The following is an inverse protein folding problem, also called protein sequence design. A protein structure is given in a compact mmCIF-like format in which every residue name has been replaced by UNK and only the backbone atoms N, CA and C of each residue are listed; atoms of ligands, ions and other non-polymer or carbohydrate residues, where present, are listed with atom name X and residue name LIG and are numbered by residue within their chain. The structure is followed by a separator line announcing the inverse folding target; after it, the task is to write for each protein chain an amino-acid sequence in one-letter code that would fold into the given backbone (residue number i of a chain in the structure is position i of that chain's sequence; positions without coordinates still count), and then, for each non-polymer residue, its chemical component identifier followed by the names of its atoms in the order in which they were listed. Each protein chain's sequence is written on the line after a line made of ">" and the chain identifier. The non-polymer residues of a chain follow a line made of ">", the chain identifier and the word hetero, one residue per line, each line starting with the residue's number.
data_IF_770689042318
#
_entry.id   IF_770689042318
#
_cell.length_a   1.000
_cell.length_b   1.000
_cell.length_c   1.000
_cell.angle_alpha   90.00
_cell.angle_beta   90.00
_cell.angle_gamma   90.00
#
_symmetry.space_group_name_H-M   'P 1'
#
loop_
_entity.id
_entity.type
_entity.pdbx_description
1 polymer ?
#
# COMPACT_ATOMS: atom_id res chain seq x y z
N UNK A 1 -14.37 -10.63 -22.85
CA UNK A 1 -13.00 -10.60 -23.13
C UNK A 1 -12.74 -11.92 -23.26
N UNK A 2 -12.37 -12.67 -24.17
CA UNK A 2 -11.84 -13.97 -24.15
C UNK A 2 -10.27 -14.21 -23.89
N UNK A 3 -9.87 -14.55 -22.28
CA UNK A 3 -8.85 -14.31 -21.53
C UNK A 3 -8.10 -14.96 -22.28
N UNK A 4 -7.02 -14.81 -22.91
CA UNK A 4 -5.85 -14.94 -24.10
C UNK A 4 -5.12 -16.61 -22.44
N UNK A 5 -5.79 -17.32 -22.86
CA UNK A 5 -5.23 -19.19 -22.07
C UNK A 5 -3.43 -18.95 -21.53
N UNK A 6 -2.90 -18.13 -22.05
CA UNK A 6 -1.17 -18.05 -21.41
C UNK A 6 -0.91 -17.01 -20.53
N UNK A 7 -2.11 -16.36 -19.74
CA UNK A 7 -2.19 -14.70 -18.77
C UNK A 7 -2.83 -15.08 -17.99
N UNK A 8 -2.79 -15.39 -16.84
CA UNK A 8 -3.75 -14.70 -15.37
C UNK A 8 -3.66 -13.18 -15.05
N UNK A 9 -4.49 -12.87 -14.42
CA UNK A 9 -4.79 -11.72 -13.97
C UNK A 9 -4.93 -11.91 -12.25
N UNK A 10 -4.40 -10.88 -11.26
CA UNK A 10 -4.74 -11.65 -9.96
C UNK A 10 -4.41 -9.86 -9.37
N UNK A 11 -5.12 -9.81 -8.22
CA UNK A 11 -5.07 -8.77 -7.80
C UNK A 11 -3.36 -8.50 -6.69
N UNK A 12 -2.78 -7.68 -6.62
CA UNK A 12 -1.88 -7.34 -6.14
C UNK A 12 -2.34 -7.58 -4.11
N UNK A 13 -1.61 -8.78 -3.45
CA UNK A 13 -1.72 -8.21 -1.68
C UNK A 13 -0.42 -8.14 -1.43
N UNK A 14 0.40 -8.50 -2.61
CA UNK A 14 1.74 -8.45 -1.45
C UNK A 14 2.54 -7.35 -2.80
N UNK A 15 2.92 -6.28 -2.18
CA UNK A 15 2.88 -4.97 -3.01
C UNK A 15 4.25 -4.94 -3.24
N UNK A 16 5.13 -5.70 -2.80
CA UNK A 16 6.84 -5.93 -3.03
C UNK A 16 7.00 -6.35 -4.86
N UNK A 17 5.82 -7.00 -5.43
CA UNK A 17 6.31 -7.57 -6.81
C UNK A 17 6.15 -6.38 -7.61
N UNK A 18 7.52 -7.26 -8.71
CA UNK A 18 8.11 -6.11 -9.90
C UNK A 18 7.73 -7.05 -11.10
N UNK A 19 8.35 -6.09 -11.93
CA UNK A 19 8.27 -6.68 -13.63
C UNK A 19 9.38 -8.02 -12.98
N UNK A 20 9.17 -8.86 -14.24
CA UNK A 20 10.09 -9.91 -14.13
C UNK A 20 9.89 -10.64 -12.38
N UNK A 21 9.11 -10.55 -11.82
CA UNK A 21 9.00 -11.37 -10.64
C UNK A 21 9.00 -12.69 -11.19
N UNK A 22 9.26 -13.70 -10.42
CA UNK A 22 8.73 -14.81 -10.34
C UNK A 22 7.25 -15.29 -9.28
N UNK A 23 6.50 -15.90 -9.77
CA UNK A 23 5.52 -16.51 -8.99
C UNK A 23 5.10 -17.54 -8.94
N UNK A 24 4.32 -17.92 -8.05
CA UNK A 24 3.82 -19.44 -7.39
C UNK A 24 2.68 -19.60 -7.55
N UNK A 25 1.64 -19.65 -8.05
CA UNK A 25 0.16 -19.69 -8.65
C UNK A 25 0.13 -21.11 -7.57
N UNK A 26 0.65 -22.14 -7.59
CA UNK A 26 0.21 -22.78 -6.42
C UNK A 26 -0.04 -22.73 -4.68
N UNK A 27 0.98 -21.71 -4.16
CA UNK A 27 1.13 -21.21 -2.86
C UNK A 27 0.55 -19.52 -2.92
N UNK A 28 0.29 -19.01 -3.70
CA UNK A 28 0.21 -17.63 -4.14
C UNK A 28 1.24 -16.73 -3.59
N UNK A 29 2.17 -17.13 -3.86
CA UNK A 29 3.91 -16.01 -3.56
C UNK A 29 4.69 -15.87 -4.50
N UNK A 30 5.52 -14.43 -4.21
CA UNK A 30 6.16 -13.82 -4.52
C UNK A 30 7.66 -14.75 -4.48
N UNK A 31 7.96 -15.19 -5.17
CA UNK A 31 9.61 -16.20 -5.39
C UNK A 31 10.59 -15.27 -5.23
N UNK A 32 11.63 -14.86 -6.21
CA UNK A 32 12.17 -14.06 -6.52
C UNK A 32 12.53 -12.92 -7.60
N UNK A 33 13.33 -11.77 -7.71
CA UNK A 33 12.75 -11.00 -8.79
C UNK A 33 13.98 -11.36 -9.80
N UNK A 34 13.87 -11.94 -10.84
CA UNK A 34 14.93 -11.44 -12.43
C UNK A 34 14.69 -9.93 -12.52
N UNK A 35 16.63 -10.06 -12.84
CA UNK A 35 16.81 -8.73 -13.32
C UNK A 35 16.52 -8.29 -14.55
N UNK A 36 15.39 -7.60 -14.31
CA UNK A 36 15.04 -6.81 -15.90
C UNK A 36 15.80 -5.71 -16.45
N UNK A 37 16.78 -5.87 -17.36
CA UNK A 37 17.35 -4.91 -18.12
C UNK A 37 16.75 -3.64 -18.97
N UNK A 38 15.52 -3.53 -19.29
CA UNK A 38 14.83 -2.39 -19.69
C UNK A 38 13.20 -2.28 -19.72
N UNK A 39 12.58 -1.72 -18.99
CA UNK A 39 11.08 -1.23 -19.18
C UNK A 39 10.90 -1.16 -20.65
N UNK A 40 10.22 -1.62 -21.54
CA UNK A 40 9.62 -1.32 -22.98
C UNK A 40 8.39 -0.48 -23.27
N UNK A 41 8.22 -0.42 -22.08
CA UNK A 41 6.52 0.28 -22.18
C UNK A 41 5.97 0.57 -20.75
N UNK A 42 6.22 1.91 -20.28
CA UNK A 42 5.26 2.43 -19.37
C UNK A 42 3.88 3.65 -19.64
N UNK A 43 3.22 3.19 -19.81
CA UNK A 43 1.50 3.71 -20.23
C UNK A 43 1.17 4.49 -18.97
N UNK A 44 1.16 5.91 -18.94
CA UNK A 44 0.44 6.99 -17.86
C UNK A 44 -0.86 6.98 -18.23
N UNK A 45 -1.66 6.64 -17.27
CA UNK A 45 -3.52 7.36 -18.00
C UNK A 45 -3.94 7.47 -16.33
N UNK A 46 -5.66 7.98 -16.20
CA UNK A 46 -5.95 8.20 -15.24
C UNK A 46 -7.73 7.08 -15.55
N UNK A 47 -7.55 6.10 -14.57
CA UNK A 47 -8.92 5.42 -14.79
C UNK A 47 -9.16 5.30 -13.04
N UNK A 48 -10.55 5.57 -12.73
CA UNK A 48 -11.34 5.33 -11.70
C UNK A 48 -12.48 4.39 -12.08
N UNK A 49 -12.70 3.50 -10.29
CA UNK A 49 -14.23 3.26 -10.56
C UNK A 49 -14.68 3.71 -8.79
N UNK A 50 -15.74 3.96 -8.82
CA UNK A 50 -16.21 3.83 -7.46
C UNK A 50 -17.50 3.67 -7.87
N UNK A 51 -18.09 2.42 -6.36
CA UNK A 51 -18.84 1.55 -6.22
C UNK A 51 -19.53 1.82 -4.99
N UNK A 52 -21.35 1.82 -4.87
CA UNK A 52 -21.83 2.15 -3.74
C UNK A 52 -21.94 0.29 -4.00
N UNK A 53 -22.18 -0.12 -2.20
CA UNK A 53 -22.29 -1.48 -2.05
C UNK A 53 -23.72 -1.46 -0.99
N UNK A 54 -25.10 -1.91 -1.10
CA UNK A 54 -25.84 -1.89 0.34
C UNK A 54 -25.43 -3.46 0.98
N UNK A 55 -26.05 -3.55 2.74
CA UNK A 55 -25.35 -5.05 3.05
C UNK A 55 -26.48 -6.09 2.72
N UNK A 56 -27.66 -5.35 2.22
CA UNK A 56 -28.68 -6.36 1.59
C UNK A 56 -28.33 -6.94 0.22
N UNK A 57 -27.65 -6.03 -0.25
CA UNK A 57 -26.92 -6.63 -1.98
C UNK A 57 -25.80 -8.16 -1.38
N UNK A 58 -24.95 -7.78 -0.53
CA UNK A 58 -23.79 -8.13 0.02
C UNK A 58 -23.69 -8.99 0.73
N UNK A 59 -24.39 -10.17 0.86
CA UNK A 59 -24.47 -11.44 1.93
C UNK A 59 -23.17 -11.49 2.83
N UNK A 60 -22.28 -11.36 2.41
CA UNK A 60 -21.38 -11.28 3.16
C UNK A 60 -19.99 -10.76 2.61
N UNK A 61 -19.11 -10.68 3.47
CA UNK A 61 -17.42 -10.18 2.90
C UNK A 61 -16.62 -10.49 1.37
N UNK A 62 -17.16 -12.16 1.88
CA UNK A 62 -16.63 -12.76 -0.21
C UNK A 62 -17.49 -12.15 -0.98
N UNK A 63 -18.66 -12.63 -0.97
CA UNK A 63 -19.59 -11.68 -1.74
C UNK A 63 -18.87 -10.10 -2.29
N UNK A 64 -18.45 -9.49 -1.52
CA UNK A 64 -18.00 -7.91 -1.77
C UNK A 64 -16.83 -7.76 -2.15
N UNK A 65 -15.85 -8.61 -2.04
CA UNK A 65 -14.48 -8.86 -2.24
C UNK A 65 -14.83 -9.74 -3.93
N UNK A 66 -15.30 -10.62 -4.01
CA UNK A 66 -15.50 -10.59 -5.48
C UNK A 66 -16.02 -10.04 -6.43
N UNK A 67 -17.26 -8.80 -6.05
CA UNK A 67 -17.62 -7.79 -6.68
C UNK A 67 -16.71 -7.25 -7.26
N UNK A 68 -15.44 -6.40 -6.38
CA UNK A 68 -14.46 -5.53 -6.12
C UNK A 68 -13.38 -6.59 -7.24
N UNK A 69 -13.42 -7.37 -7.86
CA UNK A 69 -12.55 -8.32 -8.75
C UNK A 69 -11.78 -9.29 -7.91
N UNK A 70 -11.56 -9.89 -6.64
CA UNK A 70 -10.67 -10.45 -6.08
C UNK A 70 -11.19 -12.23 -7.14
N UNK A 71 -10.70 -13.03 -7.18
CA UNK A 71 -10.53 -14.12 -7.80
C UNK A 71 -10.66 -15.29 -6.77
N UNK A 72 -11.30 -16.41 -7.45
CA UNK A 72 -11.82 -17.31 -6.27
C UNK A 72 -10.53 -17.79 -5.70
N UNK A 73 -9.49 -17.95 -6.49
CA UNK A 73 -8.15 -18.65 -6.07
C UNK A 73 -7.41 -17.94 -5.41
N UNK A 74 -7.43 -16.79 -5.18
CA UNK A 74 -6.54 -15.68 -4.32
C UNK A 74 -7.70 -15.47 -3.13
N UNK A 75 -9.03 -15.58 -2.98
CA UNK A 75 -10.01 -15.78 -2.05
C UNK A 75 -9.66 -16.63 -1.28
N UNK A 76 -9.84 -18.03 -1.58
CA UNK A 76 -8.85 -19.43 -1.19
C UNK A 76 -8.15 -19.56 -0.82
N UNK A 77 -6.61 -19.13 -1.47
CA UNK A 77 -5.43 -18.38 -0.67
C UNK A 77 -5.35 -17.80 0.45
N UNK A 78 -6.29 -16.42 0.61
CA UNK A 78 -6.53 -15.94 1.99
C UNK A 78 -6.94 -16.96 2.71
N UNK A 79 -8.19 -17.56 2.43
CA UNK A 79 -8.70 -18.03 3.54
C UNK A 79 -8.35 -19.12 4.28
N UNK A 80 -7.51 -19.90 3.12
CA UNK A 80 -6.29 -20.88 3.98
C UNK A 80 -5.14 -20.44 4.32
N UNK A 81 -4.99 -19.09 4.58
CA UNK A 81 -3.63 -19.00 5.59
C UNK A 81 -2.33 -18.44 4.71
N UNK A 82 -2.82 -19.21 3.28
CA UNK A 82 -1.76 -19.42 2.32
C UNK A 82 -0.56 -17.93 2.14
N UNK A 83 -2.01 -16.86 1.87
CA UNK A 83 -1.49 -15.52 1.93
C UNK A 83 -1.71 -14.54 2.60
N UNK A 84 -0.93 -13.89 3.52
CA UNK A 84 -1.72 -12.44 4.66
C UNK A 84 -2.56 -12.20 4.15
N UNK A 85 -3.66 -11.74 4.35
CA UNK A 85 -4.57 -10.40 4.26
C UNK A 85 -4.01 -9.27 4.14
N UNK A 86 -3.82 -8.42 3.59
CA UNK A 86 -3.51 -6.90 4.08
C UNK A 86 -4.54 -6.00 2.46
N UNK A 87 -4.33 -4.74 3.25
CA UNK A 87 -5.11 -3.63 2.41
C UNK A 87 -6.61 -4.04 2.65
N UNK A 88 -7.13 -4.06 1.51
CA UNK A 88 -8.37 -4.41 0.76
C UNK A 88 -9.15 -6.11 1.46
N UNK A 89 -8.05 -6.67 1.36
CA UNK A 89 -8.57 -7.88 1.39
C UNK A 89 -8.44 -8.92 2.98
N UNK A 90 -8.23 -7.35 4.13
CA UNK A 90 -8.19 -7.52 5.72
C UNK A 90 -9.27 -7.57 6.17
N UNK A 91 -10.75 -6.77 4.79
CA UNK A 91 -11.94 -7.27 4.84
C UNK A 91 -12.95 -8.49 5.46
N UNK A 92 -11.42 -9.39 4.94
CA UNK A 92 -12.13 -11.18 5.80
C UNK A 92 -12.09 -10.90 6.94
N UNK A 93 -11.24 -9.97 7.86
CA UNK A 93 -10.97 -10.17 8.96
C UNK A 93 -12.55 -8.94 9.94
N UNK A 94 -13.28 -8.25 8.89
CA UNK A 94 -14.64 -7.85 9.59
C UNK A 94 -15.63 -8.95 10.10
N UNK A 95 -15.71 -8.47 11.39
CA UNK A 95 -16.55 -9.14 12.71
C UNK A 95 -17.57 -8.47 12.61
N UNK A 96 -18.05 -7.46 12.30
CA UNK A 96 -19.38 -6.73 12.43
C UNK A 96 -20.55 -7.30 11.70
N UNK A 97 -21.27 -7.48 12.25
CA UNK A 97 -22.75 -8.02 11.08
C UNK A 97 -22.49 -6.79 10.04
N UNK A 98 -23.30 -7.53 8.95
CA UNK A 98 -23.12 -6.80 7.87
C UNK A 98 -25.07 -6.64 7.29
N UNK A 99 -25.84 -5.60 7.28
CA UNK A 99 -26.95 -5.87 7.33
C UNK A 99 -27.68 -4.58 6.64
N UNK A 100 -28.96 -4.14 6.44
CA UNK A 100 -29.43 -3.12 5.87
C UNK A 100 -29.06 -1.59 6.15
N UNK A 101 -28.08 -1.46 7.16
CA UNK A 101 -27.86 -0.09 7.67
C UNK A 101 -26.20 -0.70 7.54
N UNK A 102 -25.51 -1.32 6.81
CA UNK A 102 -24.46 -1.15 6.33
C UNK A 102 -24.01 -1.09 4.72
N UNK A 103 -23.04 0.04 4.35
CA UNK A 103 -23.07 0.63 3.18
C UNK A 103 -21.17 0.65 3.14
N UNK A 104 -21.19 -0.01 1.61
CA UNK A 104 -19.94 0.22 1.28
C UNK A 104 -19.67 0.72 -0.10
N UNK A 105 -18.96 1.77 0.51
CA UNK A 105 -17.87 2.92 -0.48
C UNK A 105 -16.63 2.52 -1.03
N UNK A 106 -16.68 2.09 -2.35
CA UNK A 106 -15.49 1.64 -2.44
C UNK A 106 -15.00 2.41 -3.84
N UNK A 107 -13.47 3.03 -3.97
CA UNK A 107 -12.90 3.73 -4.91
C UNK A 107 -11.71 2.94 -5.46
N UNK A 108 -10.95 3.01 -6.99
CA UNK A 108 -10.46 2.47 -7.31
C UNK A 108 -9.29 3.16 -7.75
N UNK A 109 -8.54 3.78 -8.32
CA UNK A 109 -8.17 4.73 -9.15
C UNK A 109 -6.61 3.83 -9.61
N UNK A 110 -6.09 4.07 -10.91
CA UNK A 110 -5.14 3.39 -11.70
C UNK A 110 -4.69 4.54 -12.56
N UNK A 111 -3.34 4.93 -12.09
CA UNK A 111 -2.49 6.05 -12.50
C UNK A 111 -1.39 5.50 -13.93
N UNK A 112 -0.65 3.90 -13.54
CA UNK A 112 0.37 3.77 -14.89
C UNK A 112 -0.01 2.39 -14.61
N UNK A 113 0.36 1.87 -16.14
CA UNK A 113 0.53 0.27 -16.48
C UNK A 113 2.40 0.16 -16.88
N UNK A 114 2.85 -0.96 -16.58
CA UNK A 114 4.25 -0.80 -16.41
C UNK A 114 3.82 -2.65 -17.25
N UNK A 115 4.38 -2.55 -18.52
CA UNK A 115 4.81 -4.04 -19.38
C UNK A 115 5.90 -4.54 -19.32
N UNK A 116 6.36 -5.82 -19.43
CA UNK A 116 7.30 -6.44 -20.00
C UNK A 116 7.01 -6.66 -21.46
N UNK A 117 7.67 -6.82 -22.76
CA UNK A 117 7.66 -7.10 -23.73
C UNK A 117 8.31 -8.37 -23.46
N UNK A 118 7.65 -9.88 -23.83
CA UNK A 118 7.67 -11.24 -23.51
C UNK A 118 7.66 -11.55 -24.78
N UNK A 119 8.34 -11.04 -26.17
CA UNK A 119 8.45 -11.98 -27.21
C UNK A 119 8.25 -13.82 -26.96
N UNK A 120 7.36 -14.81 -27.50
CA UNK A 120 7.79 -16.22 -27.49
C UNK A 120 9.23 -16.27 -27.82
N UNK A 121 10.18 -17.61 -27.23
CA UNK A 121 10.96 -17.98 -27.89
C UNK A 121 12.15 -17.09 -27.34
N UNK A 122 11.95 -15.56 -27.35
CA UNK A 122 13.40 -14.80 -26.41
C UNK A 122 13.21 -14.40 -25.21
N UNK A 123 12.58 -15.23 -24.39
CA UNK A 123 12.56 -14.96 -22.86
C UNK A 123 13.60 -15.29 -22.05
N UNK A 124 14.13 -16.84 -22.52
CA UNK A 124 15.33 -17.27 -22.49
C UNK A 124 16.40 -16.87 -22.66
N UNK A 125 16.40 -15.59 -23.50
CA UNK A 125 17.68 -14.88 -23.83
C UNK A 125 18.11 -14.10 -22.82
N UNK A 126 17.07 -12.94 -22.25
CA UNK A 126 16.84 -11.73 -21.98
C UNK A 126 17.19 -12.10 -20.34
N UNK A 127 16.63 -13.37 -19.91
CA UNK A 127 16.12 -13.83 -18.36
C UNK A 127 17.26 -14.59 -18.15
N UNK A 128 18.39 -13.86 -17.07
CA UNK A 128 18.90 -15.01 -16.37
C UNK A 128 18.09 -15.70 -14.80
N UNK A 129 17.68 -16.66 -15.06
CA UNK A 129 17.13 -17.78 -14.57
C UNK A 129 17.70 -18.24 -13.29
N UNK A 130 17.73 -17.74 -12.09
CA UNK A 130 17.84 -18.36 -10.30
C UNK A 130 18.05 -19.72 -10.83
N UNK A 131 18.93 -20.45 -10.47
CA UNK A 131 19.31 -22.10 -10.43
C UNK A 131 18.47 -22.97 -9.87
N UNK A 132 17.86 -22.06 -9.15
CA UNK A 132 17.19 -22.84 -7.56
C UNK A 132 15.19 -22.78 -7.72
N UNK A 133 14.84 -22.59 -9.23
CA UNK A 133 13.68 -22.09 -9.77
C UNK A 133 12.64 -22.87 -9.50
N UNK A 134 12.46 -24.16 -8.65
CA UNK A 134 11.72 -25.35 -9.50
C UNK A 134 10.68 -25.51 -8.97
N UNK A 135 9.97 -24.17 -8.06
CA UNK A 135 8.75 -23.75 -7.74
C UNK A 135 7.79 -22.67 -8.38
N UNK A 136 8.46 -21.96 -9.51
CA UNK A 136 7.79 -20.58 -10.11
C UNK A 136 7.35 -21.54 -11.19
N UNK A 137 5.54 -20.78 -11.30
CA UNK A 137 4.94 -21.67 -12.75
C UNK A 137 4.88 -20.28 -13.17
N UNK A 138 4.93 -19.07 -13.28
CA UNK A 138 4.27 -17.50 -13.63
C UNK A 138 5.69 -16.99 -13.39
N UNK A 139 5.88 -15.97 -14.23
CA UNK A 139 6.53 -14.47 -14.65
C UNK A 139 5.38 -13.39 -14.47
N UNK A 140 5.62 -12.12 -13.41
CA UNK A 140 4.65 -11.04 -13.65
C UNK A 140 5.37 -10.16 -14.93
N UNK A 141 4.58 -10.02 -15.81
CA UNK A 141 4.68 -9.56 -17.14
C UNK A 141 4.26 -8.03 -17.10
N UNK A 142 2.92 -7.98 -16.63
CA UNK A 142 2.48 -6.69 -16.40
C UNK A 142 1.99 -6.33 -14.90
N UNK A 143 1.90 -4.96 -14.73
CA UNK A 143 1.89 -4.17 -13.38
C UNK A 143 0.75 -3.25 -13.99
N UNK A 144 -0.26 -3.08 -13.17
CA UNK A 144 -1.21 -2.01 -13.24
C UNK A 144 -1.22 -1.39 -11.96
N UNK A 145 -0.42 -0.06 -11.58
CA UNK A 145 -0.64 0.74 -10.39
C UNK A 145 -1.55 2.00 -10.07
N UNK A 146 -1.86 1.81 -9.18
CA UNK A 146 -3.02 2.53 -8.81
C UNK A 146 -2.90 2.23 -6.82
N UNK A 147 -4.16 2.74 -6.75
CA UNK A 147 -4.66 2.82 -4.99
C UNK A 147 -5.97 2.69 -5.16
N UNK A 148 -6.76 1.82 -3.87
CA UNK A 148 -8.00 1.38 -3.39
C UNK A 148 -8.11 1.49 -2.37
N UNK A 149 -9.92 1.97 -1.61
CA UNK A 149 -10.12 2.81 -0.59
C UNK A 149 -11.59 1.57 -0.77
N UNK A 150 -11.30 1.57 0.83
CA UNK A 150 -13.00 0.39 0.55
C UNK A 150 -13.83 1.18 2.02
N UNK A 151 -14.81 1.81 2.08
CA UNK A 151 -15.04 2.28 3.78
C UNK A 151 -16.47 1.52 3.63
N UNK A 152 -16.14 0.30 5.16
CA UNK A 152 -17.73 0.11 5.55
C UNK A 152 -18.09 0.88 6.43
N UNK A 153 -19.42 1.73 6.25
CA UNK A 153 -20.09 2.54 6.69
C UNK A 153 -21.26 1.64 7.57
N UNK A 154 -21.61 1.72 8.74
CA UNK A 154 -22.38 1.14 9.62
C UNK A 154 -23.30 2.96 10.06
N UNK A 155 -24.77 2.66 9.52
CA UNK A 155 -25.36 3.67 9.84
C UNK A 155 -26.56 3.68 11.06
N UNK A 156 -26.49 4.25 12.04
CA UNK A 156 -27.69 4.07 13.43
C UNK A 156 -28.83 3.97 12.85
N UNK A 157 -29.56 4.24 11.90
CA UNK A 157 -30.93 4.13 12.21
C UNK A 157 -30.95 3.86 9.81
N UNK A 158 -32.33 3.36 10.12
CA UNK A 158 -32.85 2.81 8.73
C UNK A 158 -33.28 4.52 8.18
N UNK A 159 -34.04 5.27 8.65
CA UNK A 159 -34.08 6.72 8.18
C UNK A 159 -32.98 7.55 7.60
N UNK A 160 -32.25 7.55 8.31
CA UNK A 160 -30.69 7.92 7.97
C UNK A 160 -30.21 7.33 6.84
N UNK A 161 -29.83 5.63 6.93
CA UNK A 161 -29.72 5.16 5.45
C UNK A 161 -29.78 5.11 4.07
N UNK A 162 -31.41 5.66 3.62
CA UNK A 162 -31.61 6.06 2.39
C UNK A 162 -30.76 7.39 2.44
N UNK A 163 -30.94 8.54 3.20
CA UNK A 163 -29.92 9.66 2.86
C UNK A 163 -28.68 9.62 2.84
N UNK A 164 -27.87 8.73 3.53
CA UNK A 164 -26.33 7.90 3.18
C UNK A 164 -26.54 7.51 2.13
N UNK A 165 -27.12 6.34 1.82
CA UNK A 165 -27.24 6.03 0.20
C UNK A 165 -27.31 7.04 -0.55
N UNK A 166 -27.91 8.38 -0.92
CA UNK A 166 -27.68 9.05 -2.20
C UNK A 166 -26.48 10.06 -1.89
N UNK A 167 -26.09 10.56 -0.52
CA UNK A 167 -24.71 10.80 -0.66
C UNK A 167 -23.55 9.90 -1.10
N UNK A 168 -23.21 9.13 -0.54
CA UNK A 168 -22.54 8.24 -1.22
C UNK A 168 -22.92 8.27 -2.46
N UNK A 169 -24.10 8.08 -3.36
CA UNK A 169 -24.17 7.78 -4.89
C UNK A 169 -23.39 8.72 -5.42
N UNK A 170 -24.04 10.25 -4.74
CA UNK A 170 -23.77 11.86 -5.09
C UNK A 170 -21.40 11.56 -5.84
N UNK A 171 -21.25 11.44 -4.43
CA UNK A 171 -19.23 11.49 -4.09
C UNK A 171 -19.18 10.51 -4.96
N UNK A 172 -19.72 9.29 -5.04
CA UNK A 172 -19.52 8.05 -6.66
C UNK A 172 -19.35 9.07 -7.76
N UNK A 173 -20.40 9.42 -8.00
CA UNK A 173 -20.51 9.95 -9.21
C UNK A 173 -19.64 11.00 -9.71
N UNK A 174 -19.65 12.01 -8.65
CA UNK A 174 -18.14 12.90 -8.72
C UNK A 174 -16.81 12.42 -8.51
N UNK A 175 -16.36 11.47 -8.19
CA UNK A 175 -15.33 11.00 -8.32
C UNK A 175 -15.01 9.79 -9.69
N UNK A 176 -15.54 9.70 -9.97
CA UNK A 176 -16.20 9.06 -11.26
C UNK A 176 -15.82 9.99 -12.40
N UNK A 177 -16.62 10.87 -12.16
CA UNK A 177 -16.36 11.64 -13.65
C UNK A 177 -15.41 13.39 -13.36
N UNK A 178 -14.93 13.31 -12.51
CA UNK A 178 -14.24 14.72 -12.02
C UNK A 178 -12.44 14.80 -11.99
N UNK A 179 -12.29 15.34 -12.68
CA UNK A 179 -10.42 16.13 -12.63
C UNK A 179 -10.35 17.23 -11.10
N UNK A 180 -11.94 17.37 -11.04
CA UNK A 180 -12.11 18.51 -9.88
C UNK A 180 -12.27 17.96 -8.43
N UNK A 181 -11.90 18.64 -7.38
CA UNK A 181 -12.09 18.12 -6.03
C UNK A 181 -13.59 18.29 -5.92
N UNK A 182 -13.67 16.38 -5.04
CA UNK A 182 -14.90 16.31 -4.62
C UNK A 182 -15.16 17.66 -3.77
N UNK A 183 -17.00 18.23 -3.96
CA UNK A 183 -17.34 19.85 -3.78
C UNK A 183 -18.46 18.91 -2.52
N UNK A 184 -18.35 18.68 -0.95
CA UNK A 184 -19.29 18.30 -0.28
C UNK A 184 -20.05 20.03 -0.15
N UNK A 185 -21.37 20.01 0.29
CA UNK A 185 -22.05 20.95 0.83
C UNK A 185 -22.03 20.91 2.23
N UNK A 186 -22.21 22.17 3.48
CA UNK A 186 -21.71 21.95 4.53
C UNK A 186 -22.61 20.86 5.49
N UNK A 187 -24.29 20.72 4.83
CA UNK A 187 -25.54 19.82 5.01
C UNK A 187 -24.57 18.42 5.46
N UNK A 188 -23.88 18.09 3.40
CA UNK A 188 -23.76 16.95 3.35
C UNK A 188 -21.86 16.49 4.49
N UNK A 189 -21.46 17.99 4.60
CA UNK A 189 -20.14 17.33 5.52
C UNK A 189 -20.58 17.07 7.04
N UNK A 190 -21.53 17.83 7.63
CA UNK A 190 -22.31 17.20 8.83
C UNK A 190 -22.77 16.08 8.62
N UNK A 191 -22.92 15.49 7.75
CA UNK A 191 -23.65 14.06 7.49
C UNK A 191 -22.80 13.03 7.27
N UNK A 192 -21.66 13.50 6.71
CA UNK A 192 -20.84 12.72 6.91
C UNK A 192 -19.83 12.60 8.54
N UNK A 193 -20.11 13.59 8.90
CA UNK A 193 -18.78 13.98 9.97
C UNK A 193 -19.80 13.30 11.19
N UNK A 194 -21.39 13.04 11.29
CA UNK A 194 -22.42 12.12 12.04
C UNK A 194 -21.60 10.77 11.69
N UNK A 195 -21.20 10.37 11.22
CA UNK A 195 -20.70 8.29 11.12
C UNK A 195 -19.66 8.58 11.94
N UNK A 196 -20.19 7.65 13.19
CA UNK A 196 -19.55 7.43 14.15
C UNK A 196 -18.41 5.94 14.28
N UNK A 197 -19.11 5.11 13.17
CA UNK A 197 -18.80 4.00 12.75
C UNK A 197 -18.47 3.39 11.38
N UNK A 198 -16.94 3.92 10.77
CA UNK A 198 -16.72 3.99 9.68
C UNK A 198 -15.48 2.96 9.90
N UNK A 199 -15.07 2.20 9.16
CA UNK A 199 -14.14 1.02 9.02
C UNK A 199 -13.32 0.80 7.69
N UNK A 200 -11.80 1.25 7.56
CA UNK A 200 -11.37 1.64 6.17
C UNK A 200 -10.10 1.07 5.97
N UNK A 201 -10.59 -0.08 4.38
CA UNK A 201 -9.57 -0.88 4.34
C UNK A 201 -8.43 0.33 2.73
N UNK A 202 -7.43 0.11 3.19
CA UNK A 202 -6.25 0.72 1.96
C UNK A 202 -5.32 -0.69 1.41
N UNK A 203 -5.50 -0.37 0.19
CA UNK A 203 -4.39 -0.85 -0.56
C UNK A 203 -2.84 -1.01 0.20
N UNK A 204 -2.56 -0.01 -0.45
CA UNK A 204 -1.38 0.40 0.74
C UNK A 204 -1.78 1.02 1.98
N UNK A 205 -1.02 0.29 3.09
CA UNK A 205 -1.13 1.49 4.28
C UNK A 205 -1.35 3.16 3.92
N UNK A 206 -2.15 3.51 3.72
CA UNK A 206 -1.59 5.24 3.56
C UNK A 206 -1.04 5.21 5.15
N UNK A 207 -0.16 5.21 5.08
CA UNK A 207 1.06 5.10 5.80
C UNK A 207 0.52 6.55 6.70
N UNK A 208 -0.08 6.25 7.80
CA UNK A 208 -1.01 7.07 8.78
C UNK A 208 0.44 7.95 9.16
N UNK A 209 0.57 9.00 8.82
CA UNK A 209 1.72 9.65 8.50
C UNK A 209 2.59 10.47 9.77
N UNK A 210 2.12 9.82 10.97
CA UNK A 210 2.44 9.64 12.08
C UNK A 210 3.35 8.83 12.41
N UNK A 211 3.46 8.07 11.52
CA UNK A 211 4.85 6.91 11.65
C UNK A 211 5.68 6.40 10.59
N UNK A 212 5.99 7.44 10.01
CA UNK A 212 6.78 7.36 9.05
C UNK A 212 8.43 7.33 9.86
N UNK A 213 8.41 8.11 11.19
CA UNK A 213 9.76 8.21 12.16
C UNK A 213 9.48 6.29 12.71
N UNK A 214 8.70 5.71 13.16
CA UNK A 214 8.67 4.31 13.14
C UNK A 214 8.85 3.57 12.50
N UNK A 215 8.61 3.71 10.85
CA UNK A 215 9.39 2.96 10.21
C UNK A 215 10.66 2.92 9.80
N UNK A 216 10.98 4.64 9.42
CA UNK A 216 12.33 4.71 9.37
C UNK A 216 13.50 4.04 10.60
N UNK A 217 13.00 4.24 11.73
CA UNK A 217 13.55 3.69 12.98
C UNK A 217 13.36 2.28 13.19
N UNK A 218 12.56 1.13 12.31
CA UNK A 218 12.54 0.12 12.52
C UNK A 218 13.39 -0.33 11.37
N UNK A 219 13.62 0.34 10.30
CA UNK A 219 14.93 0.08 8.89
C UNK A 219 16.56 0.01 9.45
N UNK A 220 16.39 1.36 10.11
CA UNK A 220 17.82 1.26 10.35
C UNK A 220 17.67 1.24 12.29
N UNK A 221 17.49 1.18 12.59
CA UNK A 221 17.44 0.88 14.01
C UNK A 221 18.44 -0.71 14.26
N UNK A 222 18.85 -1.40 13.25
CA UNK A 222 19.10 -2.70 13.23
C UNK A 222 20.48 -2.42 12.46
N UNK A 223 20.85 -1.21 11.71
CA UNK A 223 22.45 -0.85 11.55
C UNK A 223 23.49 -1.13 13.14
N UNK A 224 24.64 -1.46 13.16
CA UNK A 224 25.84 -1.49 14.26
C UNK A 224 26.56 -0.43 13.99
N UNK A 225 25.97 0.81 13.61
CA UNK A 225 26.31 2.54 13.90
C UNK A 225 25.64 3.20 14.02
N UNK A 226 26.24 4.59 14.45
CA UNK A 226 25.29 6.02 14.28
C UNK A 226 24.38 5.99 12.93
N UNK A 227 23.58 5.85 13.04
CA UNK A 227 22.99 6.74 11.93
C UNK A 227 22.37 7.89 12.10
N UNK A 228 22.61 9.22 10.91
CA UNK A 228 21.57 10.08 11.14
C UNK A 228 21.10 9.94 9.94
N UNK A 229 19.60 9.98 10.11
CA UNK A 229 18.47 10.14 8.97
C UNK A 229 18.31 11.14 8.76
N UNK A 230 17.77 11.82 7.48
CA UNK A 230 17.97 12.93 6.91
C UNK A 230 17.00 12.49 5.63
N UNK A 231 16.16 13.05 5.69
CA UNK A 231 14.79 13.03 4.95
C UNK A 231 13.86 14.43 4.77
N UNK A 232 13.33 14.87 3.52
CA UNK A 232 12.70 16.06 3.08
C UNK A 232 12.07 15.43 1.37
N UNK A 233 11.08 16.41 1.24
CA UNK A 233 10.64 16.07 -0.31
C UNK A 233 11.97 16.76 -1.27
N UNK A 234 12.34 16.66 -2.16
CA UNK A 234 13.13 17.31 -3.20
C UNK A 234 12.32 18.77 -3.55
N UNK A 235 11.33 18.58 -3.36
CA UNK A 235 11.17 20.26 -3.17
C UNK A 235 11.77 21.62 -2.44
N UNK A 236 12.10 20.99 -1.07
CA UNK A 236 12.94 22.15 -0.64
C UNK A 236 14.25 22.11 -1.37
N UNK A 237 15.06 21.17 -1.55
CA UNK A 237 16.23 21.70 -2.31
C UNK A 237 15.72 22.27 -3.73
N UNK A 238 14.73 22.07 -4.43
CA UNK A 238 14.44 23.07 -5.46
C UNK A 238 13.99 24.69 -5.28
N UNK A 239 13.02 24.60 -4.64
CA UNK A 239 12.40 25.90 -3.92
C UNK A 239 13.45 26.75 -2.91
N UNK A 240 13.91 26.26 -2.12
CA UNK A 240 14.81 26.71 -1.00
C UNK A 240 16.61 25.96 -0.98
N UNK A 241 16.95 26.42 -1.77
CA UNK A 241 18.35 25.63 -1.91
C UNK A 241 19.60 25.68 -1.08
N UNK A 242 19.50 26.93 -0.47
CA UNK A 242 20.02 27.91 0.72
C UNK A 242 20.08 27.04 1.94
N UNK A 243 18.49 27.11 2.30
CA UNK A 243 18.37 26.04 3.82
C UNK A 243 18.93 24.48 3.66
N UNK A 244 18.60 24.55 2.47
CA UNK A 244 19.67 23.03 2.38
C UNK A 244 20.40 22.48 1.92
N UNK A 245 21.36 23.37 2.18
CA UNK A 245 22.54 23.64 2.08
C UNK A 245 23.41 23.86 3.46
N UNK A 246 22.81 24.57 4.22
CA UNK A 246 23.47 24.97 5.37
C UNK A 246 22.57 24.26 6.33
N UNK A 247 21.87 22.88 6.23
CA UNK A 247 21.42 22.16 6.79
C UNK A 247 22.16 20.67 6.64
N UNK A 248 22.67 20.43 5.47
CA UNK A 248 23.80 19.44 4.84
C UNK A 248 25.10 19.89 5.46
N UNK A 249 25.52 21.15 5.27
CA UNK A 249 26.91 21.54 5.68
C UNK A 249 27.09 21.00 7.64
N UNK A 250 25.82 21.68 8.39
CA UNK A 250 25.70 21.28 9.50
C UNK A 250 25.66 19.74 9.89
N UNK A 251 25.00 19.11 8.94
CA UNK A 251 24.99 17.60 9.57
C UNK A 251 26.40 17.29 9.24
N UNK A 252 27.19 17.35 7.93
CA UNK A 252 28.31 16.90 7.55
C UNK A 252 29.43 17.44 8.99
N UNK A 253 29.56 18.91 9.28
CA UNK A 253 30.57 19.12 10.56
C UNK A 253 30.05 18.07 11.60
N UNK A 254 28.53 18.22 11.89
CA UNK A 254 28.41 16.94 13.24
C UNK A 254 28.98 15.72 13.03
N UNK A 255 29.33 15.16 11.44
CA UNK A 255 29.32 14.10 10.78
C UNK A 255 31.25 13.65 11.04
N UNK A 256 31.72 15.35 10.99
CA UNK A 256 33.29 15.46 11.17
C UNK A 256 33.53 15.43 12.70
N UNK A 257 32.82 16.26 13.83
CA UNK A 257 33.22 16.11 14.82
C UNK A 257 33.12 14.84 15.33
N UNK A 258 32.07 13.52 14.97
CA UNK A 258 31.82 12.70 15.97
C UNK A 258 33.21 11.63 15.87
N UNK A 259 33.49 11.35 17.03
CA UNK A 259 34.77 10.28 17.10
C UNK A 259 34.62 8.74 16.74
N UNK A 260 33.14 8.47 16.55
CA UNK A 260 32.32 7.20 16.03
C UNK A 260 32.19 7.58 14.47
N UNK A 261 32.34 6.45 13.74
CA UNK A 261 31.96 6.45 12.37
C UNK A 261 30.28 6.46 12.52
N UNK A 262 29.55 7.72 11.66
CA UNK A 262 28.13 7.82 11.77
C UNK A 262 28.15 7.68 10.08
N UNK A 263 26.87 7.00 9.75
CA UNK A 263 26.33 6.84 8.55
C UNK A 263 25.52 7.90 8.29
N UNK A 264 25.69 8.95 7.28
CA UNK A 264 24.24 9.92 6.78
C UNK A 264 23.76 9.12 5.71
N UNK A 265 22.16 8.81 5.92
CA UNK A 265 21.32 8.49 5.07
C UNK A 265 20.39 9.57 4.62
N UNK A 266 20.52 9.94 3.34
CA UNK A 266 19.35 10.73 2.76
C UNK A 266 18.22 10.06 2.14
N UNK A 267 16.98 9.89 2.63
CA UNK A 267 15.49 9.68 2.01
C UNK A 267 14.85 10.42 1.31
N UNK A 268 14.85 10.56 -0.34
CA UNK A 268 14.26 11.52 -1.18
C UNK A 268 12.21 11.20 -0.92
N UNK A 269 11.29 11.68 -0.43
CA UNK A 269 10.30 11.94 -0.24
C UNK A 269 9.15 12.29 -1.68
N UNK A 270 10.31 12.77 -2.84
CA UNK A 270 9.71 13.43 -4.21
C UNK A 270 8.63 12.79 -4.80
N UNK A 271 8.77 11.09 -4.58
CA UNK A 271 7.76 10.33 -5.20
C UNK A 271 6.17 10.45 -4.25
N UNK A 272 6.15 10.50 -3.06
CA UNK A 272 5.49 10.71 -2.09
C UNK A 272 4.37 12.17 -2.34
N UNK A 273 2.92 11.35 -2.43
CA UNK A 273 2.01 12.44 -2.62
C UNK A 273 2.36 13.39 -1.66
N UNK A 274 2.84 13.16 -0.56
CA UNK A 274 2.95 14.45 0.76
C UNK A 274 3.89 15.65 0.66
N UNK A 275 3.27 17.24 0.63
CA UNK A 275 4.16 17.93 1.22
C UNK A 275 4.64 17.44 2.35
N UNK A 276 5.48 17.58 2.52
CA UNK A 276 7.04 17.43 3.45
C UNK A 276 6.75 18.92 3.42
N UNK A 277 6.29 19.48 4.58
CA UNK A 277 6.13 21.57 4.80
C UNK A 277 7.60 21.56 5.42
N UNK A 278 7.80 20.90 6.01
CA UNK A 278 9.05 20.57 7.06
C UNK A 278 10.15 19.45 6.97
N UNK A 279 11.36 20.19 7.19
CA UNK A 279 12.60 19.32 7.24
C UNK A 279 12.97 18.53 8.68
N UNK A 280 13.12 16.91 8.09
CA UNK A 280 13.88 16.69 9.28
C UNK A 280 14.72 15.61 9.43
N UNK A 281 15.74 15.87 10.67
CA UNK A 281 16.86 15.18 11.07
C UNK A 281 16.42 14.06 12.29
N UNK A 282 16.84 13.07 12.24
CA UNK A 282 16.85 12.56 13.00
C UNK A 282 17.87 11.68 13.33
N UNK A 283 18.55 11.74 14.65
CA UNK A 283 20.00 10.90 15.42
C UNK A 283 19.25 9.02 15.62
N UNK A 284 19.74 8.05 14.95
CA UNK A 284 19.94 7.51 15.41
C UNK A 284 21.46 6.50 16.84
N UNK A 285 20.83 6.53 17.72
CA UNK A 285 22.11 6.02 18.36
C UNK A 285 22.20 4.25 18.29
N UNK A 286 23.53 4.21 18.22
CA UNK A 286 23.89 2.84 18.26
C UNK A 286 23.11 2.32 19.54
N UNK A 287 22.52 1.08 19.41
CA UNK A 287 21.75 0.16 19.83
C UNK A 287 23.36 -0.86 20.65
N UNK A 288 23.41 -0.32 21.83
CA UNK A 288 24.26 -1.17 22.57
C UNK A 288 23.71 -2.94 22.83
N UNK A 289 24.44 -3.88 22.53
CA UNK A 289 23.92 -5.08 22.08
C UNK A 289 23.81 -6.10 23.60
N UNK A 290 23.32 -4.98 24.55
CA UNK A 290 23.14 -5.23 25.96
C UNK A 290 21.56 -5.52 26.04
N UNK A 291 20.48 -4.20 24.73
CA UNK A 291 19.57 -4.22 25.40
C UNK A 291 18.72 -5.51 24.64
N UNK A 292 18.99 -5.97 23.49
CA UNK A 292 18.20 -7.49 22.88
C UNK A 292 18.19 -8.40 23.91
N UNK A 293 19.08 -8.71 25.30
CA UNK A 293 18.95 -9.74 26.24
C UNK A 293 17.61 -9.60 27.12
N UNK A 294 17.14 -8.11 26.84
CA UNK A 294 16.10 -8.06 27.91
C UNK A 294 14.59 -8.16 27.52
N UNK A 295 14.69 -8.05 26.12
CA UNK A 295 12.71 -8.42 25.37
C UNK A 295 12.61 -9.83 25.78
N UNK A 296 13.65 -11.03 25.36
CA UNK A 296 13.00 -12.27 25.48
C UNK A 296 12.88 -13.07 26.94
N UNK A 297 12.52 -11.99 27.80
CA UNK A 297 12.28 -12.99 29.15
C UNK A 297 11.24 -12.49 29.85
N UNK A 298 10.10 -12.52 28.99
CA UNK A 298 8.66 -12.54 29.42
C UNK A 298 7.67 -13.38 28.82
N UNK A 299 7.85 -14.39 29.14
CA UNK A 299 7.32 -15.65 29.14
C UNK A 299 5.87 -15.16 29.76
N UNK A 300 5.06 -14.84 29.59
CA UNK A 300 3.41 -14.92 29.74
C UNK A 300 3.11 -16.95 30.22
N UNK A 301 3.57 -17.06 31.08
CA UNK A 301 2.55 -18.16 31.80
C UNK A 301 0.82 -17.29 31.80
N UNK A 302 0.46 -18.56 31.13
CA UNK A 302 -1.15 -17.90 31.69
C UNK A 302 -1.86 -19.29 31.91
N UNK A 303 -2.16 -19.46 32.96
CA UNK A 303 -2.47 -20.49 34.24
C UNK A 303 -3.82 -20.79 33.71
N UNK A 304 -4.11 -22.03 33.13
CA UNK A 304 -6.07 -22.67 32.88
C UNK A 304 -7.23 -22.14 31.95
#
# INVERSE_FOLDING_TARGET
>A
MMSNPNFIQRRAVDGSGQLGSLYDASSDALLKCCRVEKLENTQFHKDSICQVFQGTQVNNVIHLLKAIKFDDALLQSILLGMVRPFGISSLINYNQPINDNTHFLYYSYTCRTDKLSVTAGKIYQNISLPSDLNNATHMITEIIYGFEILCVIQVPTTESSVQIEDLLNRISKQLQSSDKPLKLTDKEERQINELSDVTIFVSEACVDNRNVDELLDRHFSKENSSVILWYSSDRLKRENSHRWTQIYEKITAQRQQATQQISLIYVDFSQFSRNLEDFHVKNLPIQSSSDTRRRHRRGKKIDY
#
